data_IF_575721280013
#
_entry.id   IF_575721280013
#
_cell.length_a   1.000
_cell.length_b   1.000
_cell.length_c   1.000
_cell.angle_alpha   90.00
_cell.angle_beta   90.00
_cell.angle_gamma   90.00
#
_symmetry.space_group_name_H-M   'P 1'
#
loop_
_entity.id
_entity.type
_entity.pdbx_description
1 polymer ?
#
# COMPACT_ATOMS: atom_id res chain seq x y z
N UNK A 1 6.60 26.82 11.42
CA UNK A 1 5.57 26.36 10.50
C UNK A 1 5.48 24.92 10.48
N UNK A 2 6.01 24.32 10.01
CA UNK A 2 5.94 22.33 9.74
C UNK A 2 5.61 21.86 11.05
N UNK A 3 6.18 22.53 12.13
CA UNK A 3 6.01 21.65 13.68
C UNK A 3 4.97 22.46 14.08
N UNK A 4 3.88 23.53 13.82
CA UNK A 4 2.98 24.11 14.37
C UNK A 4 2.44 22.71 14.07
N UNK A 5 2.12 22.52 12.34
CA UNK A 5 1.34 22.25 11.06
C UNK A 5 0.91 20.67 12.28
N UNK A 6 2.56 20.20 12.43
CA UNK A 6 2.26 18.76 12.95
C UNK A 6 1.66 18.39 14.22
N UNK A 7 1.74 19.59 15.17
CA UNK A 7 1.03 19.78 16.44
C UNK A 7 -0.40 19.85 15.83
N UNK A 8 -0.57 20.98 15.15
CA UNK A 8 -2.49 21.00 15.03
C UNK A 8 -2.91 19.50 14.23
N UNK A 9 -2.21 18.54 13.13
CA UNK A 9 -3.10 17.72 12.69
C UNK A 9 -2.74 16.42 13.91
N UNK A 10 -1.99 16.38 15.00
CA UNK A 10 -2.12 15.30 15.76
C UNK A 10 -3.22 15.61 16.72
N UNK A 11 -3.21 16.52 17.08
CA UNK A 11 -4.60 17.32 17.89
C UNK A 11 -5.99 16.95 17.52
N UNK A 12 -5.88 17.16 16.19
CA UNK A 12 -6.74 17.13 15.18
C UNK A 12 -7.12 15.19 15.22
N UNK A 13 -6.40 14.48 14.77
CA UNK A 13 -6.27 12.92 14.60
C UNK A 13 -6.87 12.31 16.08
N UNK A 14 -6.34 12.99 17.29
CA UNK A 14 -6.78 13.06 18.72
C UNK A 14 -8.42 13.31 18.77
N UNK A 15 -9.01 14.24 18.21
CA UNK A 15 -10.35 14.48 18.31
C UNK A 15 -11.01 13.55 17.39
N UNK A 16 -10.87 13.54 16.27
CA UNK A 16 -10.98 12.28 15.48
C UNK A 16 -11.40 10.43 16.01
N UNK A 17 -10.07 10.38 16.65
CA UNK A 17 -10.21 8.78 17.41
C UNK A 17 -11.50 8.91 18.54
N UNK A 18 -11.15 10.42 19.82
CA UNK A 18 -12.14 10.16 20.52
C UNK A 18 -13.87 10.55 20.23
N UNK A 19 -14.36 11.33 19.25
CA UNK A 19 -15.50 11.61 18.85
C UNK A 19 -16.06 10.74 17.54
N UNK A 20 -15.24 10.20 16.60
CA UNK A 20 -16.04 9.74 15.32
C UNK A 20 -15.03 7.77 15.78
N UNK A 21 -14.17 7.80 16.06
CA UNK A 21 -13.84 6.36 16.12
C UNK A 21 -14.48 5.78 17.35
N UNK A 22 -13.97 6.04 18.66
CA UNK A 22 -14.59 5.46 19.81
C UNK A 22 -16.01 4.99 19.94
N UNK A 23 -17.10 5.52 19.46
CA UNK A 23 -18.47 5.31 19.24
C UNK A 23 -18.68 4.10 18.80
N UNK A 24 -17.92 3.76 17.56
CA UNK A 24 -17.87 2.91 16.46
C UNK A 24 -17.01 1.62 16.32
N UNK A 25 -15.95 1.47 17.26
CA UNK A 25 -14.75 0.58 16.91
C UNK A 25 -15.50 -0.79 17.67
N UNK A 26 -16.02 -0.51 18.47
CA UNK A 26 -16.46 -2.24 19.21
C UNK A 26 -17.29 -3.25 18.28
N UNK A 27 -18.17 -1.95 17.40
CA UNK A 27 -19.56 -2.69 16.57
C UNK A 27 -18.39 -3.25 15.54
N UNK A 28 -18.12 -2.65 14.74
CA UNK A 28 -17.32 -2.84 13.61
C UNK A 28 -16.40 -4.16 13.55
N UNK A 29 -14.88 -3.63 14.53
CA UNK A 29 -14.41 -5.04 14.97
C UNK A 29 -14.88 -6.01 15.07
N UNK A 30 -16.64 -6.30 15.92
CA UNK A 30 -16.97 -7.53 16.47
C UNK A 30 -17.53 -8.12 14.97
N UNK A 31 -18.54 -7.46 14.04
CA UNK A 31 -18.84 -7.93 13.05
C UNK A 31 -18.07 -7.67 11.61
N UNK A 32 -16.87 -7.53 11.69
CA UNK A 32 -15.32 -7.89 10.39
C UNK A 32 -15.93 -6.68 9.73
N UNK A 33 -16.54 -5.12 9.96
CA UNK A 33 -16.69 -4.65 8.79
C UNK A 33 -15.74 -3.43 8.76
N UNK A 34 -14.90 -3.37 7.38
CA UNK A 34 -14.34 -2.15 7.17
C UNK A 34 -15.13 -0.85 7.37
N UNK A 35 -14.39 0.16 7.89
CA UNK A 35 -14.36 1.20 8.23
C UNK A 35 -14.90 2.36 7.38
N UNK A 36 -15.24 2.14 6.07
CA UNK A 36 -15.13 2.90 4.97
C UNK A 36 -15.41 4.37 5.16
N UNK A 37 -16.47 5.13 6.47
CA UNK A 37 -16.58 6.47 6.36
C UNK A 37 -15.62 6.88 7.30
N UNK A 38 -14.94 6.39 7.97
CA UNK A 38 -13.26 6.80 9.35
C UNK A 38 -12.62 7.06 7.83
N UNK A 39 -12.48 5.90 7.30
CA UNK A 39 -11.20 5.79 6.06
C UNK A 39 -11.09 6.95 5.04
N UNK A 40 -12.32 7.14 5.02
CA UNK A 40 -12.75 8.73 3.98
C UNK A 40 -12.51 10.14 4.77
N UNK A 41 -13.33 10.02 6.09
CA UNK A 41 -12.82 11.14 6.96
C UNK A 41 -11.15 11.55 7.13
N UNK A 42 -10.29 10.13 7.25
CA UNK A 42 -9.00 10.39 7.17
C UNK A 42 -8.33 10.91 5.92
N UNK A 43 -8.89 10.95 4.70
CA UNK A 43 -8.48 11.12 3.63
C UNK A 43 -8.91 12.62 3.90
N UNK A 44 -10.05 13.22 4.13
CA UNK A 44 -10.59 14.66 4.51
C UNK A 44 -9.55 15.26 5.24
N UNK A 45 -9.43 14.55 6.45
CA UNK A 45 -8.24 15.13 6.99
C UNK A 45 -6.84 15.04 6.96
N UNK A 46 -5.97 14.53 5.61
CA UNK A 46 -5.04 14.93 4.44
C UNK A 46 -4.43 13.53 5.34
N UNK A 47 -4.41 12.60 6.04
CA UNK A 47 -3.68 11.41 6.53
C UNK A 47 -3.22 10.60 5.77
N UNK A 48 -3.77 11.03 4.57
CA UNK A 48 -2.98 9.90 3.19
C UNK A 48 -1.65 10.70 2.61
N UNK A 49 -1.50 12.03 2.78
CA UNK A 49 -0.73 12.48 2.33
C UNK A 49 0.32 13.10 3.21
N UNK A 50 0.63 12.48 4.43
CA UNK A 50 1.15 13.31 5.99
C UNK A 50 2.56 13.17 5.32
N UNK A 51 3.19 12.55 4.09
CA UNK A 51 4.68 12.01 3.64
C UNK A 51 5.02 12.35 2.59
N UNK A 52 4.07 12.59 1.54
CA UNK A 52 4.00 13.02 0.01
C UNK A 52 3.79 14.11 0.22
N UNK A 53 5.13 14.96 -0.48
CA UNK A 53 5.57 15.97 -0.85
C UNK A 53 4.31 16.96 -1.24
N UNK A 54 4.43 18.37 -0.77
CA UNK A 54 3.56 19.30 -1.55
C UNK A 54 2.88 19.89 -2.93
N UNK A 55 4.08 19.39 -3.91
CA UNK A 55 4.64 19.37 -4.97
C UNK A 55 3.57 18.30 -5.68
N UNK A 56 3.10 17.37 -4.71
CA UNK A 56 2.15 16.06 -5.23
C UNK A 56 1.23 16.13 -4.45
N UNK A 57 0.82 17.20 -3.76
CA UNK A 57 -0.20 17.53 -3.29
C UNK A 57 -0.95 17.09 -1.78
N UNK A 58 0.39 16.37 -1.15
CA UNK A 58 0.17 15.86 0.43
C UNK A 58 1.29 17.02 1.25
N UNK A 59 1.16 16.82 2.45
CA UNK A 59 1.64 17.86 3.65
C UNK A 59 3.38 17.51 3.57
N UNK A 60 3.89 16.81 3.47
CA UNK A 60 5.40 16.83 3.54
C UNK A 60 5.77 16.95 4.91
N UNK A 61 5.21 16.26 6.19
CA UNK A 61 5.82 16.30 7.19
C UNK A 61 6.82 15.10 7.46
N UNK A 62 7.14 14.80 8.73
CA UNK A 62 8.25 13.88 8.82
C UNK A 62 7.46 12.66 9.47
N UNK A 63 8.04 11.55 9.08
CA UNK A 63 8.07 10.25 10.07
C UNK A 63 7.92 10.46 11.30
N UNK A 64 8.36 11.68 11.59
CA UNK A 64 8.18 11.36 13.59
C UNK A 64 6.61 11.93 13.69
N UNK A 65 6.04 12.85 12.67
CA UNK A 65 4.79 13.07 12.89
C UNK A 65 3.53 12.21 12.77
N UNK A 66 4.08 11.40 11.90
CA UNK A 66 3.48 10.15 11.22
C UNK A 66 3.12 8.76 11.83
N UNK A 67 4.47 8.56 12.67
CA UNK A 67 4.58 7.66 14.23
C UNK A 67 3.92 8.96 15.30
N UNK A 68 3.82 9.88 15.21
CA UNK A 68 2.54 10.25 16.40
C UNK A 68 1.19 10.28 16.07
N UNK A 69 0.93 9.95 14.60
CA UNK A 69 -0.35 9.78 14.11
C UNK A 69 -0.60 8.34 14.41
N UNK A 70 0.12 7.47 13.67
CA UNK A 70 0.00 6.22 14.66
C UNK A 70 -0.12 5.82 15.84
N UNK A 71 0.60 6.53 16.57
CA UNK A 71 0.04 6.08 17.88
C UNK A 71 -1.31 6.69 18.68
N UNK A 72 -1.81 7.81 17.64
CA UNK A 72 -3.31 8.27 18.30
C UNK A 72 -4.13 7.57 17.53
N UNK A 73 -4.25 7.00 16.31
CA UNK A 73 -5.17 6.58 15.47
C UNK A 73 -5.21 5.20 16.44
N UNK A 74 -4.10 4.39 16.42
CA UNK A 74 -3.94 3.13 17.78
C UNK A 74 -4.32 2.79 18.25
N UNK A 75 -4.34 3.88 19.56
CA UNK A 75 -5.31 4.41 20.85
C UNK A 75 -7.01 4.26 20.76
N UNK A 76 -7.69 4.13 19.67
CA UNK A 76 -8.64 4.31 18.94
C UNK A 76 -9.40 2.99 19.36
N UNK A 77 -8.33 3.08 17.47
CA UNK A 77 -8.40 1.45 16.92
C UNK A 77 -7.06 0.98 15.37
N UNK A 78 -6.93 0.15 16.26
CA UNK A 78 -5.24 -0.42 15.48
C UNK A 78 -5.83 -0.48 13.74
N UNK A 79 -6.97 -1.14 13.23
CA UNK A 79 -7.07 -1.62 12.31
C UNK A 79 -7.10 -0.05 11.30
N UNK A 80 -7.45 1.28 11.95
CA UNK A 80 -7.23 2.52 11.25
C UNK A 80 -5.63 3.27 11.01
N UNK A 81 -4.74 2.58 11.79
CA UNK A 81 -3.01 2.92 12.07
C UNK A 81 -2.38 1.72 10.51
N UNK A 82 -3.51 0.40 10.49
CA UNK A 82 -3.33 -0.65 9.59
C UNK A 82 -3.66 0.01 7.87
N UNK A 83 -4.21 0.42 7.68
CA UNK A 83 -4.90 1.21 6.54
C UNK A 83 -4.31 2.01 6.17
N UNK A 84 -3.53 2.56 7.14
CA UNK A 84 -2.72 4.08 6.61
C UNK A 84 -1.78 3.42 6.14
N UNK A 85 -0.75 2.38 7.14
CA UNK A 85 0.53 1.79 7.43
C UNK A 85 0.84 1.81 5.90
N UNK A 86 0.39 0.14 5.38
CA UNK A 86 0.35 -0.03 4.33
C UNK A 86 0.34 0.87 2.80
N UNK A 87 -1.26 1.56 2.80
CA UNK A 87 -0.44 2.67 2.40
C UNK A 87 0.57 3.97 2.13
N UNK A 88 1.14 3.62 3.41
CA UNK A 88 2.40 4.83 3.44
C UNK A 88 3.59 4.35 2.81
N UNK A 89 3.51 2.91 2.89
CA UNK A 89 4.59 1.91 1.94
C UNK A 89 4.68 1.71 0.57
N UNK A 90 3.55 2.00 0.11
CA UNK A 90 2.93 1.97 -1.22
C UNK A 90 3.07 3.18 -1.86
N UNK A 91 3.00 4.75 -0.96
CA UNK A 91 3.24 5.95 -1.50
C UNK A 91 4.25 6.01 -1.31
N UNK A 92 5.28 5.63 -0.31
CA UNK A 92 7.18 5.60 -0.03
C UNK A 92 7.79 5.35 -1.41
N UNK A 93 7.17 3.65 -1.86
CA UNK A 93 7.75 3.08 -2.91
C UNK A 93 7.83 4.37 -4.03
N UNK A 94 6.80 4.54 -4.55
CA UNK A 94 6.91 5.31 -5.62
C UNK A 94 7.25 6.35 -5.93
N UNK A 95 7.39 7.02 -4.07
CA UNK A 95 7.77 8.24 -4.40
C UNK A 95 9.27 8.37 -4.55
N UNK A 96 10.26 7.46 -3.59
CA UNK A 96 11.47 6.99 -3.71
C UNK A 96 12.05 6.71 -5.02
N UNK A 97 11.58 5.42 -5.31
CA UNK A 97 11.62 4.50 -6.64
C UNK A 97 11.20 4.66 -8.11
N UNK A 98 9.25 5.40 -7.66
CA UNK A 98 8.91 5.88 -9.23
C UNK A 98 9.92 6.89 -10.01
N UNK A 99 9.78 6.93 -11.69
CA UNK A 99 10.30 7.69 -12.41
C UNK A 99 8.91 8.77 -11.92
N UNK A 100 9.57 9.85 -12.51
CA UNK A 100 8.99 11.17 -12.71
C UNK A 100 7.13 11.19 -13.36
N UNK A 101 7.05 10.37 -14.48
CA UNK A 101 5.88 9.94 -14.73
C UNK A 101 4.83 9.59 -14.21
N UNK A 102 5.59 8.24 -13.10
CA UNK A 102 5.03 7.52 -12.51
C UNK A 102 4.54 8.40 -10.88
N UNK A 103 5.26 9.26 -10.26
CA UNK A 103 5.29 10.08 -9.32
C UNK A 103 4.29 11.27 -9.91
N UNK A 104 3.79 11.70 -10.76
CA UNK A 104 3.14 12.81 -11.06
C UNK A 104 1.78 12.29 -11.50
N UNK A 105 1.31 11.24 -11.86
CA UNK A 105 0.36 10.35 -11.59
C UNK A 105 -0.52 9.72 -10.87
N UNK A 106 0.19 8.86 -9.87
CA UNK A 106 -0.18 8.41 -9.13
C UNK A 106 0.28 9.17 -7.50
N UNK A 107 1.13 9.67 -7.22
CA UNK A 107 1.00 10.73 -5.70
C UNK A 107 0.01 11.47 -5.48
N UNK A 108 -0.39 12.17 -6.37
CA UNK A 108 -2.05 12.90 -6.22
C UNK A 108 -2.69 12.45 -5.68
N UNK A 109 -3.23 11.55 -6.34
CA UNK A 109 -4.63 10.46 -5.81
C UNK A 109 -3.97 9.62 -4.52
N UNK A 110 -3.25 9.12 -4.09
CA UNK A 110 -2.77 8.28 -3.38
C UNK A 110 -2.21 9.59 -2.03
N UNK A 111 -2.48 11.14 -2.26
CA UNK A 111 -2.43 12.16 -1.02
C UNK A 111 -3.89 12.44 -0.64
N UNK A 112 -4.63 12.17 -1.50
CA UNK A 112 -6.17 12.57 -1.37
C UNK A 112 -6.59 11.31 -0.73
N UNK A 113 -6.54 10.08 -0.95
CA UNK A 113 -7.05 8.83 -0.67
C UNK A 113 -7.85 8.67 -1.59
N UNK A 114 -7.79 8.84 -2.82
CA UNK A 114 -8.70 8.38 -4.19
C UNK A 114 -7.95 6.96 -4.41
N UNK A 115 -6.69 7.02 -4.69
CA UNK A 115 -5.83 5.11 -4.26
C UNK A 115 -5.70 4.99 -3.17
N UNK A 116 -5.82 4.03 -2.54
CA UNK A 116 -5.40 3.29 -1.45
C UNK A 116 -4.96 2.15 -1.83
N UNK A 117 -4.45 1.62 -1.23
CA UNK A 117 -3.79 0.43 -1.71
C UNK A 117 -2.77 -0.28 -0.49
N UNK A 118 -1.67 -0.97 -0.85
CA UNK A 118 -0.45 -1.82 -0.14
C UNK A 118 0.90 -2.37 -1.17
N UNK A 119 1.49 -3.42 -0.44
CA UNK A 119 2.54 -4.04 -0.77
C UNK A 119 1.76 -5.80 -1.18
N UNK A 120 2.32 -5.81 -2.74
CA UNK A 120 1.48 -7.84 -2.93
C UNK A 120 3.13 -7.90 -2.81
N UNK A 121 3.73 -8.42 -1.61
CA UNK A 121 4.79 -9.10 -1.68
C UNK A 121 5.05 -10.92 -1.30
N UNK A 122 4.29 -11.06 -0.07
CA UNK A 122 4.37 -12.49 0.58
C UNK A 122 3.57 -13.47 -0.26
N UNK A 123 3.81 -14.31 -0.51
CA UNK A 123 3.05 -15.81 -1.12
C UNK A 123 2.97 -16.85 0.28
N UNK A 124 1.97 -17.71 -0.25
CA UNK A 124 1.73 -18.38 0.94
C UNK A 124 2.70 -19.43 1.03
N UNK A 125 3.84 -19.94 0.31
CA UNK A 125 5.43 -20.48 0.62
C UNK A 125 6.42 -19.57 0.89
N UNK A 126 6.15 -18.10 0.72
CA UNK A 126 7.31 -17.26 0.80
C UNK A 126 7.21 -16.29 1.46
N UNK A 127 7.37 -15.78 2.76
CA UNK A 127 7.27 -14.50 3.18
C UNK A 127 8.87 -13.92 3.83
N UNK A 128 9.44 -14.94 4.79
CA UNK A 128 10.39 -14.17 5.05
C UNK A 128 11.59 -14.35 4.42
N UNK A 129 11.62 -15.66 3.72
CA UNK A 129 12.66 -15.60 2.37
C UNK A 129 11.46 -14.96 0.89
N UNK A 130 11.92 -13.90 0.47
CA UNK A 130 11.42 -13.35 -0.26
C UNK A 130 11.90 -13.59 -1.61
N UNK A 131 13.19 -13.82 -1.47
CA UNK A 131 13.53 -14.46 -2.84
C UNK A 131 13.30 -15.67 -3.40
N UNK A 132 12.48 -16.12 -2.86
CA UNK A 132 12.01 -17.39 -3.16
C UNK A 132 10.17 -17.08 -3.77
N UNK A 133 9.42 -16.22 -3.85
CA UNK A 133 8.68 -15.56 -4.42
C UNK A 133 8.66 -16.28 -6.03
N UNK A 134 7.14 -16.80 -6.38
CA UNK A 134 7.01 -17.90 -7.75
C UNK A 134 6.27 -17.02 -8.60
N UNK A 135 5.60 -15.58 -8.47
CA UNK A 135 4.70 -14.75 -9.17
C UNK A 135 5.99 -14.21 -10.19
N UNK A 136 5.50 -14.50 -11.70
CA UNK A 136 6.36 -14.23 -12.63
C UNK A 136 5.98 -12.84 -13.75
N UNK A 137 6.99 -12.05 -14.15
CA UNK A 137 6.46 -11.27 -14.78
C UNK A 137 7.25 -11.42 -16.00
N UNK A 138 6.57 -12.02 -17.22
CA UNK A 138 7.14 -12.10 -18.34
C UNK A 138 6.88 -10.70 -19.54
N UNK A 139 8.15 -10.52 -20.31
CA UNK A 139 8.09 -9.53 -20.74
C UNK A 139 7.40 -9.38 -22.27
N UNK A 140 6.60 -8.99 -22.81
CA UNK A 140 6.71 -8.80 -24.15
C UNK A 140 6.31 -7.62 -24.83
N UNK A 141 5.47 -7.13 -26.41
CA UNK A 141 5.95 -6.25 -26.83
C UNK A 141 5.30 -5.47 -26.48
N UNK A 142 4.11 -5.36 -25.96
CA UNK A 142 3.40 -4.14 -24.99
C UNK A 142 3.06 -4.18 -23.75
N UNK A 143 4.18 -5.08 -23.27
CA UNK A 143 4.13 -4.60 -22.03
C UNK A 143 4.82 -5.75 -20.89
N UNK A 144 4.16 -6.31 -19.85
CA UNK A 144 4.74 -7.46 -19.23
C UNK A 144 3.03 -8.33 -18.66
N UNK A 145 3.12 -9.30 -18.56
CA UNK A 145 2.23 -10.43 -18.37
C UNK A 145 2.58 -11.10 -16.86
N UNK A 146 1.74 -10.83 -16.38
CA UNK A 146 2.00 -11.43 -14.49
C UNK A 146 1.07 -12.10 -14.13
N UNK A 147 1.71 -13.35 -13.72
CA UNK A 147 1.18 -14.55 -13.19
C UNK A 147 1.44 -14.87 -12.12
N UNK A 148 0.61 -15.13 -10.56
CA UNK A 148 0.80 -15.69 -9.70
C UNK A 148 -0.31 -15.29 -8.69
N UNK A 149 0.01 -15.44 -6.97
CA UNK A 149 -0.99 -14.91 -6.08
C UNK A 149 0.10 -14.35 -5.01
N UNK A 150 -0.67 -13.58 -4.28
CA UNK A 150 0.08 -12.99 -3.13
C UNK A 150 -0.88 -12.97 -1.98
N UNK A 151 -0.34 -13.25 -0.76
CA UNK A 151 -1.06 -13.65 0.41
C UNK A 151 -0.77 -12.50 1.58
N UNK A 152 -1.62 -12.63 2.46
CA UNK A 152 -2.05 -11.55 3.39
C UNK A 152 -1.90 -10.23 2.89
N UNK A 153 -2.49 -9.49 1.99
CA UNK A 153 -2.28 -8.56 2.01
C UNK A 153 -3.13 -7.43 2.04
N UNK A 154 -2.66 -6.33 2.90
CA UNK A 154 -3.45 -5.46 4.10
C UNK A 154 -4.09 -4.37 2.44
N UNK A 155 -5.56 -4.05 2.94
CA UNK A 155 -6.25 -2.95 2.18
C UNK A 155 -6.38 -3.90 0.48
N UNK A 156 -6.46 -5.28 0.79
CA UNK A 156 -6.53 -6.31 -0.76
C UNK A 156 -7.89 -5.43 -1.32
N UNK A 157 -9.18 -5.79 -0.43
CA UNK A 157 -10.23 -5.68 -1.13
C UNK A 157 -10.81 -4.52 -1.18
N UNK A 158 -10.25 -3.43 -0.33
CA UNK A 158 -11.02 -2.19 -0.49
C UNK A 158 -9.49 -1.03 -0.74
N UNK A 159 -8.73 -1.98 -1.69
CA UNK A 159 -7.83 -0.90 -2.23
C UNK A 159 -7.80 -1.32 -3.42
N UNK A 160 -7.10 0.36 -4.31
CA UNK A 160 -7.30 -0.31 -5.95
C UNK A 160 -5.95 0.15 -6.65
N UNK A 161 -5.11 0.71 -5.84
CA UNK A 161 -3.98 0.32 -6.52
C UNK A 161 -2.57 -0.87 -5.55
N UNK A 162 -1.85 -1.17 -6.33
CA UNK A 162 -0.99 -1.72 -5.43
C UNK A 162 0.99 -2.39 -5.86
N UNK A 163 1.87 -2.10 -5.44
CA UNK A 163 2.75 -2.64 -5.66
C UNK A 163 2.95 -3.80 -5.75
N UNK A 164 3.21 -4.59 -6.87
CA UNK A 164 3.26 -6.13 -6.79
C UNK A 164 4.73 -6.73 -7.12
N UNK A 165 5.64 -7.48 -6.43
CA UNK A 165 6.47 -7.92 -6.06
C UNK A 165 6.59 -9.04 -7.77
N UNK A 166 7.32 -9.57 -8.39
CA UNK A 166 7.24 -10.62 -9.61
C UNK A 166 8.90 -10.80 -10.25
N UNK A 167 9.15 -11.86 -10.04
CA UNK A 167 9.92 -12.41 -10.75
C UNK A 167 10.59 -11.80 -12.19
N UNK A 168 11.33 -11.51 -12.71
CA UNK A 168 11.26 -11.04 -14.60
C UNK A 168 12.37 -11.52 -14.75
N UNK A 169 13.75 -12.23 -13.91
CA UNK A 169 14.15 -13.09 -14.17
C UNK A 169 14.34 -14.37 -13.19
N UNK A 170 14.50 -15.59 -14.07
CA UNK A 170 14.32 -16.69 -12.90
C UNK A 170 15.74 -17.29 -12.91
N UNK A 171 16.51 -16.92 -13.45
CA UNK A 171 18.01 -17.53 -13.59
C UNK A 171 19.13 -16.51 -13.27
N UNK A 172 18.31 -15.29 -12.46
CA UNK A 172 19.37 -14.81 -11.79
C UNK A 172 20.35 -14.77 -10.61
N UNK A 173 21.59 -14.47 -10.90
CA UNK A 173 22.68 -14.85 -9.69
C UNK A 173 23.30 -13.52 -9.05
N UNK A 174 22.75 -13.21 -7.90
CA UNK A 174 22.02 -13.62 -6.86
C UNK A 174 20.60 -13.66 -7.29
N UNK A 175 19.72 -14.48 -6.40
CA UNK A 175 18.24 -14.64 -7.04
C UNK A 175 17.75 -13.44 -6.74
N UNK A 176 18.03 -12.14 -5.65
CA UNK A 176 17.06 -11.41 -5.52
C UNK A 176 17.45 -10.56 -6.62
N UNK A 177 18.38 -10.21 -7.78
CA UNK A 177 18.76 -9.44 -8.64
C UNK A 177 17.35 -9.83 -10.24
N UNK A 178 16.72 -10.59 -9.92
CA UNK A 178 15.51 -11.01 -10.72
C UNK A 178 14.17 -10.37 -10.45
N UNK A 179 14.32 -9.75 -9.32
CA UNK A 179 13.15 -9.50 -8.74
C UNK A 179 12.90 -8.06 -9.59
N UNK A 180 11.75 -7.51 -9.83
CA UNK A 180 10.60 -6.06 -9.76
C UNK A 180 9.55 -6.05 -9.32
N UNK A 181 9.51 -4.65 -8.91
CA UNK A 181 8.46 -4.16 -9.10
C UNK A 181 7.17 -3.83 -9.94
N UNK A 182 5.93 -3.82 -9.47
CA UNK A 182 5.07 -3.45 -10.78
C UNK A 182 3.85 -2.61 -9.91
N UNK A 183 3.37 -1.55 -10.45
CA UNK A 183 2.52 -0.39 -10.35
C UNK A 183 1.14 -1.66 -10.98
N UNK A 184 0.44 -2.19 -10.40
CA UNK A 184 -0.56 -2.55 -10.43
C UNK A 184 -2.47 -2.09 -9.89
N UNK A 185 -3.07 -2.08 -10.62
CA UNK A 185 -4.12 -0.94 -10.97
C UNK A 185 -5.60 -2.50 -10.60
N UNK A 186 -6.30 -2.02 -9.50
CA UNK A 186 -7.31 -2.93 -9.48
C UNK A 186 -7.85 -3.41 -10.81
N UNK A 187 -8.51 -2.46 -11.84
CA UNK A 187 -8.64 -2.49 -12.98
C UNK A 187 -7.84 -3.18 -13.96
N UNK A 188 -7.18 -3.69 -13.76
CA UNK A 188 -6.08 -4.16 -14.56
C UNK A 188 -6.45 -5.76 -14.99
N UNK A 189 -6.47 -6.06 -16.44
CA UNK A 189 -7.40 -7.14 -17.02
C UNK A 189 -6.58 -8.06 -16.16
N UNK A 190 -7.19 -9.38 -15.51
CA UNK A 190 -6.24 -10.28 -15.31
C UNK A 190 -6.36 -10.14 -13.47
N UNK A 191 -6.50 -8.92 -13.12
CA UNK A 191 -6.36 -9.11 -11.48
C UNK A 191 -7.62 -9.24 -11.08
N UNK A 192 -7.51 -9.61 -9.81
CA UNK A 192 -8.36 -10.64 -9.36
C UNK A 192 -7.97 -10.47 -7.81
N UNK A 193 -9.80 -9.66 -6.89
CA UNK A 193 -9.06 -10.37 -5.34
C UNK A 193 -9.76 -11.59 -4.78
N UNK A 194 -9.10 -12.93 -4.55
CA UNK A 194 -9.11 -13.71 -3.83
C UNK A 194 -9.99 -13.84 -2.56
N UNK A 195 -9.20 -15.09 -1.79
CA UNK A 195 -9.86 -15.10 -0.60
C UNK A 195 -9.40 -14.04 0.11
N UNK A 196 -11.12 -13.40 1.45
CA UNK A 196 -10.84 -12.73 2.28
C UNK A 196 -10.68 -13.24 3.63
N UNK A 197 -9.55 -13.22 4.38
CA UNK A 197 -9.03 -13.54 5.38
C UNK A 197 -9.70 -13.48 6.78
N UNK A 198 -10.23 -14.86 7.73
CA UNK A 198 -10.77 -14.45 9.20
C UNK A 198 -9.63 -14.15 9.98
N UNK A 199 -9.79 -12.55 10.57
CA UNK A 199 -8.75 -12.80 11.90
C UNK A 199 -9.56 -12.47 13.52
N UNK A 200 -8.26 -12.68 14.03
CA UNK A 200 -8.44 -12.77 15.72
C UNK A 200 -8.99 -11.30 16.05
N UNK A 201 -8.42 -10.54 15.33
CA UNK A 201 -8.44 -9.09 15.67
C UNK A 201 -7.77 -8.65 14.50
N UNK A 202 -7.86 -6.86 14.65
CA UNK A 202 -7.80 -6.42 13.42
C UNK A 202 -8.61 -6.41 12.33
N UNK A 203 -9.77 -6.57 12.44
CA UNK A 203 -10.98 -6.96 11.47
C UNK A 203 -11.49 -5.88 11.12
N UNK A 204 -11.31 -4.39 11.04
CA UNK A 204 -12.09 -3.71 10.53
C UNK A 204 -10.81 -3.08 9.30
N UNK A 205 -9.53 -3.54 9.25
CA UNK A 205 -8.74 -3.18 7.84
C UNK A 205 -8.88 -4.95 7.16
N UNK A 206 -9.38 -5.28 6.09
CA UNK A 206 -9.33 -6.31 5.45
C UNK A 206 -7.77 -6.86 4.93
N UNK A 207 -7.88 -8.09 5.10
CA UNK A 207 -6.52 -8.85 4.92
C UNK A 207 -6.97 -10.00 3.66
N UNK A 208 -6.42 -10.10 2.69
CA UNK A 208 -6.78 -10.92 1.45
C UNK A 208 -5.73 -11.72 0.73
N UNK A 209 -5.94 -12.61 -0.15
CA UNK A 209 -4.96 -13.23 -1.67
C UNK A 209 -5.62 -12.34 -3.07
N UNK A 210 -4.42 -11.89 -3.37
CA UNK A 210 -4.56 -11.53 -4.47
C UNK A 210 -4.44 -12.29 -5.68
N UNK A 211 -4.86 -12.25 -6.58
CA UNK A 211 -4.69 -13.29 -7.86
C UNK A 211 -4.35 -12.48 -9.46
N UNK A 212 -3.26 -12.60 -9.80
CA UNK A 212 -2.76 -12.68 -10.99
C UNK A 212 -2.68 -13.40 -12.10
N UNK A 213 -3.47 -13.51 -13.02
CA UNK A 213 -3.88 -14.51 -13.94
C UNK A 213 -3.79 -13.72 -15.37
N UNK A 214 -3.16 -13.65 -15.98
CA UNK A 214 -2.22 -13.63 -17.25
C UNK A 214 -2.19 -11.90 -17.09
N UNK A 215 -2.09 -11.39 -16.19
CA UNK A 215 -2.27 -9.94 -15.54
C UNK A 215 -1.92 -9.33 -16.59
N UNK A 216 -2.13 -8.31 -17.44
CA UNK A 216 -1.48 -7.48 -18.35
C UNK A 216 -0.99 -6.23 -17.74
N UNK A 217 0.18 -5.70 -17.91
CA UNK A 217 0.72 -4.33 -17.28
C UNK A 217 1.62 -3.60 -18.31
N UNK A 218 1.46 -2.46 -18.60
CA UNK A 218 2.17 -1.70 -19.74
C UNK A 218 3.65 -1.36 -18.97
N UNK A 219 4.78 -1.25 -20.09
CA UNK A 219 5.83 -1.04 -19.56
C UNK A 219 6.09 -0.20 -18.85
N UNK A 220 5.19 1.03 -18.91
CA UNK A 220 5.69 2.26 -18.20
C UNK A 220 4.84 2.29 -16.52
N UNK A 221 4.65 0.88 -16.13
CA UNK A 221 4.15 0.31 -14.96
C UNK A 221 5.30 -0.82 -14.25
N UNK A 222 6.06 -0.77 -14.79
CA UNK A 222 7.77 -1.09 -14.11
C UNK A 222 8.34 -0.12 -13.22
N UNK A 223 8.18 -0.23 -11.61
CA UNK A 223 8.25 0.95 -10.87
C UNK A 223 9.82 1.25 -10.91
N UNK A 224 9.98 2.12 -11.10
CA UNK A 224 11.15 2.78 -12.19
C UNK A 224 11.59 2.72 -13.27
N UNK A 225 12.77 2.42 -13.88
CA UNK A 225 13.27 2.12 -15.36
C UNK A 225 13.66 0.53 -15.72
N UNK A 226 14.62 -0.23 -14.14
CA UNK A 226 14.96 -0.95 -14.74
C UNK A 226 14.60 -2.11 -14.09
N UNK A 227 14.59 -3.59 -14.45
CA UNK A 227 14.26 -5.02 -14.38
C UNK A 227 15.26 -5.17 -12.71
N UNK A 228 15.02 -6.11 -11.93
CA UNK A 228 15.78 -6.79 -11.32
C UNK A 228 16.14 -5.80 -9.76
N UNK A 229 15.74 -4.76 -9.32
CA UNK A 229 15.97 -3.51 -8.45
C UNK A 229 14.88 -3.65 -7.39
N UNK A 230 13.48 -4.89 -7.45
CA UNK A 230 12.86 -5.14 -6.41
C UNK A 230 12.66 -4.81 -5.36
N UNK A 231 13.71 -6.25 -5.19
CA UNK A 231 14.23 -6.25 -4.08
C UNK A 231 14.69 -5.31 -3.16
N UNK A 232 15.60 -4.23 -3.77
CA UNK A 232 16.64 -3.26 -2.87
C UNK A 232 15.34 -2.52 -3.15
N UNK A 233 14.48 -2.06 -3.53
CA UNK A 233 12.87 -0.79 -3.50
C UNK A 233 12.24 -1.47 -2.75
N UNK A 234 11.64 -2.56 -2.46
CA UNK A 234 11.01 -3.26 -1.04
C UNK A 234 11.87 -2.98 0.22
N UNK A 235 13.04 -3.58 -0.06
CA UNK A 235 14.17 -3.50 1.33
C UNK A 235 14.51 -2.01 1.98
N UNK A 236 14.02 -1.16 1.35
CA UNK A 236 14.30 0.60 1.53
C UNK A 236 13.31 0.88 1.85
N UNK A 237 11.61 0.21 1.51
CA UNK A 237 10.42 0.86 2.07
C UNK A 237 9.71 -0.01 3.34
N UNK A 238 10.37 -0.82 3.88
CA UNK A 238 10.30 -1.81 4.66
C UNK A 238 11.16 -1.50 5.97
#
# INVERSE_FOLDING_TARGET
MKNELSKQIISTVRQFVNQDVAPVVNELEDKDIYPKELADKMAELGLFGINIPEEYGGLGLSFKTLSDIFIELSKGWMSLAGILGTHTILSYLILNHGTEQQRKKYLPGLANGLYRGGLGLTESHSGSDVQNIKTVAKKNDEGYEINGSKMFITNGSNGNLFVIVSKTNLNATPKYKGISCFIVEKVDEGFSVGQKLNKLGYRGVDTCELLLQDCEIPLNRLLGTEEGKGFTQVMDGL
#
